data_IF_019964867756
#
_entry.id   IF_019964867756
#
_cell.length_a   1.000
_cell.length_b   1.000
_cell.length_c   1.000
_cell.angle_alpha   90.00
_cell.angle_beta   90.00
_cell.angle_gamma   90.00
#
_symmetry.space_group_name_H-M   'P 1'
#
loop_
_entity.id
_entity.type
_entity.pdbx_description
1 polymer ?
#
# COMPACT_ATOMS: atom_id res chain seq x y z
N UNK A 1 -11.96 5.22 10.80
CA UNK A 1 -11.87 3.75 9.57
C UNK A 1 -11.28 3.01 10.80
N UNK A 2 -12.49 2.07 11.05
CA UNK A 2 -12.12 0.73 11.42
C UNK A 2 -11.52 -0.08 10.13
N UNK A 3 -10.54 -0.54 10.00
CA UNK A 3 -10.03 -1.44 9.58
C UNK A 3 -10.26 -2.95 10.16
N UNK A 4 -11.83 -3.48 10.18
CA UNK A 4 -11.89 -4.79 11.27
C UNK A 4 -10.65 -5.59 10.39
N UNK A 5 -9.43 -6.22 11.37
CA UNK A 5 -9.07 -7.45 10.98
C UNK A 5 -9.91 -8.71 10.99
N UNK A 6 -10.65 -8.78 10.00
CA UNK A 6 -11.44 -10.26 10.16
C UNK A 6 -10.82 -11.19 9.01
N UNK A 7 -10.65 -11.92 10.26
CA UNK A 7 -10.35 -13.46 9.43
C UNK A 7 -11.17 -13.81 8.17
N UNK A 8 -11.89 -12.45 7.61
CA UNK A 8 -12.50 -12.79 6.21
C UNK A 8 -11.36 -12.10 4.74
N UNK A 9 -11.18 -13.28 3.97
CA UNK A 9 -10.40 -12.90 2.67
C UNK A 9 -12.03 -12.08 2.15
N UNK A 10 -11.24 -10.81 1.57
CA UNK A 10 -12.39 -10.01 1.35
C UNK A 10 -12.33 -11.01 -0.48
N UNK A 11 -13.58 -10.89 -0.98
CA UNK A 11 -13.03 -12.11 -2.56
C UNK A 11 -13.20 -11.21 -3.87
N UNK A 12 -12.97 -9.77 -3.67
CA UNK A 12 -12.59 -8.68 -4.68
C UNK A 12 -11.30 -8.30 -4.17
N UNK A 13 -10.68 -8.60 -3.14
CA UNK A 13 -9.11 -8.47 -3.18
C UNK A 13 -8.41 -9.04 -4.06
N UNK A 14 -7.21 -8.73 -4.34
CA UNK A 14 -6.55 -9.21 -5.45
C UNK A 14 -5.62 -9.80 -4.93
N UNK A 15 -5.48 -9.85 -3.51
CA UNK A 15 -4.65 -11.07 -2.52
C UNK A 15 -5.92 -11.36 -1.28
N UNK A 16 -5.26 -12.67 -1.68
CA UNK A 16 -5.96 -13.50 -0.39
C UNK A 16 -5.11 -13.23 0.81
N UNK A 17 -5.96 -12.75 1.45
CA UNK A 17 -4.83 -12.23 3.29
C UNK A 17 -4.71 -13.78 3.41
N UNK A 18 -5.94 -15.09 3.64
CA UNK A 18 -5.44 -16.20 3.98
C UNK A 18 -4.21 -16.82 3.89
N UNK A 19 -2.99 -16.26 2.84
CA UNK A 19 -2.23 -16.96 2.47
C UNK A 19 -1.49 -16.17 2.78
N UNK A 20 -1.17 -14.90 3.51
CA UNK A 20 0.22 -14.03 4.15
C UNK A 20 0.12 -14.58 5.86
N UNK A 21 0.23 -16.29 6.46
CA UNK A 21 0.11 -15.87 7.98
C UNK A 21 1.22 -15.21 8.91
N UNK A 22 2.24 -15.34 8.10
CA UNK A 22 3.79 -15.28 8.92
C UNK A 22 4.44 -14.18 8.02
N UNK A 23 5.52 -13.86 8.64
CA UNK A 23 6.79 -12.79 8.13
C UNK A 23 7.67 -13.17 6.90
N UNK A 24 7.26 -14.46 7.12
CA UNK A 24 8.35 -15.28 5.42
C UNK A 24 6.86 -14.96 4.57
N UNK A 25 5.76 -15.49 4.66
CA UNK A 25 4.69 -15.09 3.64
C UNK A 25 4.63 -13.70 3.21
N UNK A 26 4.93 -12.85 4.10
CA UNK A 26 4.85 -11.45 3.87
C UNK A 26 5.95 -10.90 2.84
N UNK A 27 6.87 -11.40 3.50
CA UNK A 27 8.92 -11.00 2.70
C UNK A 27 8.79 -11.64 1.71
N UNK A 28 7.92 -12.24 1.09
CA UNK A 28 8.07 -12.86 -0.20
C UNK A 28 7.35 -12.12 -1.27
N UNK A 29 7.45 -10.92 -0.78
CA UNK A 29 6.97 -9.28 -1.68
C UNK A 29 7.73 -8.99 -2.55
N UNK A 30 8.80 -10.18 -3.39
CA UNK A 30 9.37 -9.94 -4.34
C UNK A 30 8.61 -9.56 -5.78
N UNK A 31 7.61 -10.09 -5.89
CA UNK A 31 6.32 -9.93 -6.82
C UNK A 31 5.74 -8.62 -6.90
N UNK A 32 5.51 -7.76 -5.67
CA UNK A 32 5.19 -6.56 -5.69
C UNK A 32 5.87 -5.57 -6.10
N UNK A 33 7.15 -5.69 -5.38
CA UNK A 33 8.12 -4.47 -5.68
C UNK A 33 8.45 -4.44 -7.03
N UNK A 34 8.81 -5.70 -7.61
CA UNK A 34 8.86 -6.03 -8.97
C UNK A 34 7.87 -5.51 -9.86
N UNK A 35 6.97 -5.60 -9.95
CA UNK A 35 6.00 -4.80 -10.20
C UNK A 35 5.52 -3.54 -10.11
N UNK A 36 5.66 -2.60 -9.41
CA UNK A 36 5.86 -1.50 -9.03
C UNK A 36 7.85 -1.08 -9.41
N UNK A 37 8.41 -1.52 -9.54
CA UNK A 37 9.82 -0.78 -10.20
C UNK A 37 9.29 -1.18 -11.89
N UNK A 38 8.90 -1.86 -12.39
CA UNK A 38 8.63 -2.67 -13.30
C UNK A 38 7.82 -1.09 -13.97
N UNK A 39 6.58 -0.48 -13.83
CA UNK A 39 5.54 0.35 -13.93
C UNK A 39 6.67 1.87 -13.64
N UNK A 40 6.92 1.92 -12.60
CA UNK A 40 8.11 3.84 -12.71
C UNK A 40 9.11 3.25 -14.15
N UNK A 41 9.70 2.07 -14.20
CA UNK A 41 10.77 2.33 -15.05
C UNK A 41 10.27 3.19 -16.00
N UNK A 42 8.82 2.44 -16.67
CA UNK A 42 8.45 2.91 -17.81
C UNK A 42 7.29 4.24 -17.82
N UNK A 43 7.70 4.77 -17.00
CA UNK A 43 6.55 5.86 -16.69
C UNK A 43 6.89 6.96 -16.89
N UNK A 44 6.31 7.67 -18.26
CA UNK A 44 7.00 8.98 -18.15
C UNK A 44 5.85 10.04 -18.04
N UNK A 45 6.23 11.19 -18.00
CA UNK A 45 5.49 12.74 -17.19
C UNK A 45 4.33 12.83 -17.65
N UNK A 46 3.79 12.51 -19.36
CA UNK A 46 2.44 12.42 -19.99
C UNK A 46 1.54 11.36 -18.91
N UNK A 47 1.96 10.43 -18.83
CA UNK A 47 0.87 9.33 -18.51
C UNK A 47 0.36 9.72 -17.18
N UNK A 48 0.74 10.93 -16.21
CA UNK A 48 0.51 11.36 -14.82
C UNK A 48 -1.08 11.55 -15.36
N UNK A 49 -1.65 12.15 -16.50
CA UNK A 49 -2.86 12.71 -17.09
C UNK A 49 -3.81 11.82 -17.60
N UNK A 50 -3.10 10.23 -17.77
CA UNK A 50 -4.06 9.41 -17.88
C UNK A 50 -5.54 8.83 -17.02
N UNK A 51 -6.33 8.71 -17.36
CA UNK A 51 -7.80 8.18 -16.80
C UNK A 51 -7.92 6.86 -16.50
N UNK A 52 -7.38 6.49 -15.02
CA UNK A 52 -7.88 5.15 -14.76
C UNK A 52 -9.09 4.47 -14.10
N UNK A 53 -9.35 3.36 -14.36
CA UNK A 53 -10.86 3.68 -13.87
C UNK A 53 -10.49 2.56 -12.86
N UNK A 54 -11.08 2.59 -11.34
CA UNK A 54 -11.73 1.28 -10.56
C UNK A 54 -13.08 0.68 -10.27
N UNK A 55 -13.54 -0.45 -10.06
CA UNK A 55 -14.86 -0.09 -9.53
C UNK A 55 -14.81 -0.42 -8.21
N UNK A 56 -15.95 -0.25 -7.49
CA UNK A 56 -15.50 0.14 -6.04
C UNK A 56 -17.08 -1.68 -5.67
N UNK A 57 -16.48 -1.51 -3.88
CA UNK A 57 -17.48 -2.64 -4.04
C UNK A 57 -19.12 -2.41 -3.51
N UNK A 58 -19.67 -1.19 -4.72
CA UNK A 58 -20.88 -1.17 -4.78
C UNK A 58 -21.47 -0.88 -6.26
N UNK A 59 -20.14 -1.75 -7.04
CA UNK A 59 -20.39 -1.90 -8.54
C UNK A 59 -20.50 -0.98 -9.60
N UNK A 60 -19.69 0.57 -9.11
CA UNK A 60 -19.88 1.87 -9.39
C UNK A 60 -18.87 1.93 -9.86
N UNK A 61 -18.09 1.64 -11.47
CA UNK A 61 -17.15 2.34 -11.97
C UNK A 61 -16.77 4.14 -11.90
N UNK A 62 -15.52 4.45 -10.99
CA UNK A 62 -15.40 5.84 -11.02
C UNK A 62 -14.27 6.27 -11.55
N UNK A 63 -13.84 6.76 -12.39
CA UNK A 63 -12.80 7.50 -13.23
C UNK A 63 -11.98 8.29 -12.43
N UNK A 64 -10.40 8.14 -12.12
CA UNK A 64 -9.58 9.06 -11.40
C UNK A 64 -8.33 9.22 -12.76
N UNK A 65 -7.28 10.02 -12.87
CA UNK A 65 -5.93 10.64 -13.05
C UNK A 65 -5.00 9.38 -12.51
N UNK A 66 -4.24 8.78 -13.35
CA UNK A 66 -3.10 8.40 -12.83
C UNK A 66 -2.23 9.24 -11.23
N UNK A 67 -2.24 10.85 -11.84
CA UNK A 67 -1.59 11.30 -10.55
C UNK A 67 -2.02 11.43 -9.54
N UNK A 68 -3.66 11.42 -9.41
CA UNK A 68 -4.15 11.22 -8.13
C UNK A 68 -3.87 9.71 -7.66
N UNK A 69 -4.40 8.71 -8.09
CA UNK A 69 -3.76 7.15 -7.60
C UNK A 69 -2.67 7.53 -6.65
N UNK A 70 -1.49 7.45 -7.52
CA UNK A 70 -0.27 7.66 -7.08
C UNK A 70 -0.33 8.28 -5.72
N UNK A 71 -0.58 9.52 -5.75
CA UNK A 71 -0.72 10.61 -4.62
C UNK A 71 -1.45 9.61 -3.21
N UNK A 72 -3.04 9.12 -3.53
CA UNK A 72 -3.37 8.36 -2.48
C UNK A 72 -2.73 7.44 -2.25
N UNK A 73 -1.88 6.24 -3.02
CA UNK A 73 -1.22 5.21 -2.34
C UNK A 73 -0.23 5.89 -1.71
N UNK A 74 0.44 6.79 -1.42
CA UNK A 74 1.54 7.32 -0.76
C UNK A 74 0.98 7.79 0.17
N UNK A 75 0.02 8.35 0.46
CA UNK A 75 -0.78 9.18 1.23
C UNK A 75 -1.31 7.77 1.87
N UNK A 76 -1.96 7.06 1.64
CA UNK A 76 -2.29 5.18 2.69
C UNK A 76 -1.22 4.91 3.25
N UNK A 77 -0.03 4.56 2.32
CA UNK A 77 1.35 3.72 2.43
C UNK A 77 1.47 4.85 4.15
N UNK A 78 1.71 6.04 4.07
CA UNK A 78 2.34 6.94 5.19
C UNK A 78 1.17 6.97 6.28
N UNK A 79 -0.49 6.65 5.91
CA UNK A 79 -1.05 6.50 6.97
C UNK A 79 -0.94 4.84 7.97
N UNK A 80 -1.29 4.10 7.24
CA UNK A 80 -0.56 2.83 7.33
C UNK A 80 0.33 2.41 8.84
N UNK A 81 1.65 2.99 8.11
CA UNK A 81 2.62 2.97 8.46
C UNK A 81 2.73 3.66 10.06
N UNK A 82 2.16 4.89 10.34
CA UNK A 82 1.82 5.39 11.24
C UNK A 82 0.81 4.92 12.17
N UNK A 83 -0.09 4.03 11.74
CA UNK A 83 -0.90 3.24 12.58
C UNK A 83 0.07 2.07 13.17
N UNK A 84 1.43 0.96 12.44
CA UNK A 84 2.46 0.22 12.98
C UNK A 84 3.14 0.52 14.01
N UNK A 85 3.38 1.88 13.58
CA UNK A 85 4.81 2.55 14.61
C UNK A 85 3.60 3.02 16.26
N UNK A 86 2.53 3.41 15.88
CA UNK A 86 1.49 3.17 17.37
C UNK A 86 1.44 1.62 18.16
N UNK A 87 1.26 0.81 17.41
CA UNK A 87 1.42 -0.51 17.76
C UNK A 87 2.38 -0.78 18.42
N UNK A 88 4.08 -0.69 17.60
CA UNK A 88 4.86 -0.52 18.13
C UNK A 88 5.42 -0.60 19.55
N UNK A 89 4.79 1.15 19.49
CA UNK A 89 4.73 2.02 20.91
C UNK A 89 4.27 1.31 22.45
N UNK A 90 3.19 0.92 21.65
CA UNK A 90 2.18 -0.27 22.57
C UNK A 90 3.19 -0.95 23.45
N UNK A 91 3.50 -1.79 22.18
CA UNK A 91 4.47 -3.06 22.57
C UNK A 91 5.78 -2.77 23.33
N UNK A 92 5.89 -1.53 23.67
CA UNK A 92 6.80 -1.01 24.02
C UNK A 92 8.43 -1.48 23.17
N UNK A 93 8.36 -1.30 21.91
CA UNK A 93 9.24 -1.58 20.58
C UNK A 93 9.75 -0.07 20.05
N UNK A 94 10.72 0.03 20.07
CA UNK A 94 11.32 1.48 19.16
C UNK A 94 11.15 1.09 18.19
N UNK A 95 10.57 2.07 16.80
CA UNK A 95 10.16 1.39 15.44
C UNK A 95 11.36 2.52 15.44
N UNK A 96 11.87 1.99 13.95
CA UNK A 96 12.20 2.69 12.97
C UNK A 96 12.68 4.17 12.80
N UNK A 97 13.49 5.01 12.98
CA UNK A 97 13.73 6.78 12.29
C UNK A 97 13.01 6.51 11.00
N UNK A 98 12.20 7.49 11.56
CA UNK A 98 11.29 8.18 9.93
C UNK A 98 12.05 8.90 9.32
N UNK A 99 12.67 9.68 9.65
CA UNK A 99 13.46 10.95 9.32
C UNK A 99 14.08 10.98 8.13
N UNK A 100 13.60 12.05 6.98
CA UNK A 100 14.61 12.12 5.69
C UNK A 100 15.90 11.85 6.33
N UNK A 101 16.37 12.94 7.00
CA UNK A 101 17.83 12.75 7.44
C UNK A 101 18.21 11.75 8.57
N UNK A 102 17.82 10.44 8.98
CA UNK A 102 18.24 9.66 9.65
C UNK A 102 18.83 8.91 9.04
N UNK A 103 18.89 8.71 7.63
CA UNK A 103 19.50 7.67 7.08
C UNK A 103 20.96 8.55 6.65
N UNK A 104 21.26 9.73 6.73
CA UNK A 104 22.46 10.50 6.41
C UNK A 104 23.09 10.23 7.52
N UNK A 105 24.66 9.06 7.26
CA UNK A 105 25.57 8.54 7.96
C UNK A 105 26.87 9.68 7.25
#
# INVERSE_FOLDING_TARGET
MDYPILDKDDPNSPFQYSEYRDWNSIVCYSNVTSKVDKYFSNHKMEDLGKTVFRTNNDGMRRACNVKDVLLHVIAEELHHRGEIMAFLWQMNIKPTDMGWLSVMK
#
